data_IF_330818733754
#
_entry.id   IF_330818733754
#
_cell.length_a   1.000
_cell.length_b   1.000
_cell.length_c   1.000
_cell.angle_alpha   90.00
_cell.angle_beta   90.00
_cell.angle_gamma   90.00
#
_symmetry.space_group_name_H-M   'P 1'
#
loop_
_entity.id
_entity.type
_entity.pdbx_description
1 polymer ?
#
# COMPACT_ATOMS: atom_id res chain seq x y z
N UNK A 1 -13.20 -41.92 4.67
CA UNK A 1 -12.48 -41.18 3.66
C UNK A 1 -11.64 -42.67 3.11
N UNK A 2 -12.40 -42.53 1.76
CA UNK A 2 -11.88 -43.70 1.02
C UNK A 2 -10.30 -43.66 0.51
N UNK A 3 -9.65 -44.39 1.66
CA UNK A 3 -8.18 -44.26 1.09
C UNK A 3 -8.09 -45.09 -0.21
N UNK A 4 -6.65 -44.74 -1.11
CA UNK A 4 -6.62 -45.47 -1.92
C UNK A 4 -6.35 -47.05 -1.71
N UNK A 5 -6.58 -47.78 -2.53
CA UNK A 5 -6.47 -49.23 -2.05
C UNK A 5 -4.70 -49.79 -3.05
N UNK A 6 -3.72 -49.94 -2.21
CA UNK A 6 -2.43 -50.62 -3.29
C UNK A 6 -2.93 -51.98 -3.29
N UNK A 7 -2.77 -52.09 -4.38
CA UNK A 7 -2.76 -53.51 -5.31
C UNK A 7 -1.72 -53.87 -5.43
N UNK A 8 -0.29 -53.84 -5.28
CA UNK A 8 1.05 -54.35 -5.66
C UNK A 8 2.16 -53.08 -5.11
N UNK A 9 2.85 -53.22 -4.07
CA UNK A 9 3.96 -52.72 -3.82
C UNK A 9 5.27 -53.71 -4.34
N UNK A 10 6.07 -52.75 -4.83
CA UNK A 10 7.81 -53.31 -5.09
C UNK A 10 8.44 -52.10 -5.00
N UNK A 11 9.83 -52.41 -4.35
CA UNK A 11 10.72 -51.58 -3.83
C UNK A 11 10.77 -50.46 -4.80
N UNK A 12 10.07 -50.05 -6.22
CA UNK A 12 10.46 -48.85 -6.77
C UNK A 12 8.93 -48.79 -7.62
N UNK A 13 8.00 -49.45 -7.36
CA UNK A 13 6.61 -49.64 -7.96
C UNK A 13 5.59 -49.50 -7.04
N UNK A 14 4.78 -48.54 -7.22
CA UNK A 14 3.23 -48.54 -6.70
C UNK A 14 2.46 -49.02 -7.39
N UNK A 15 1.39 -50.35 -7.55
CA UNK A 15 -0.04 -50.21 -8.32
C UNK A 15 -0.74 -50.27 -8.00
N UNK A 16 -1.84 -49.05 -8.44
CA UNK A 16 -3.33 -48.76 -7.91
C UNK A 16 -4.16 -48.93 -8.64
N UNK A 17 -5.41 -49.22 -8.26
CA UNK A 17 -6.46 -48.99 -9.71
C UNK A 17 -6.49 -47.44 -10.39
N UNK A 18 -6.85 -47.28 -11.44
CA UNK A 18 -7.00 -46.57 -12.66
C UNK A 18 -7.88 -45.56 -11.83
N UNK A 19 -8.84 -45.57 -10.98
CA UNK A 19 -9.79 -44.98 -10.71
C UNK A 19 -8.97 -44.38 -9.51
N UNK A 20 -8.25 -45.38 -8.63
CA UNK A 20 -7.71 -44.52 -7.83
C UNK A 20 -6.47 -43.49 -7.80
N UNK A 21 -6.32 -44.09 -9.24
CA UNK A 21 -5.03 -43.19 -9.55
C UNK A 21 -5.87 -41.62 -10.41
N UNK A 22 -6.90 -41.88 -11.12
CA UNK A 22 -7.43 -40.52 -11.61
C UNK A 22 -7.82 -39.74 -10.22
N UNK A 23 -8.14 -40.33 -9.34
CA UNK A 23 -8.77 -39.65 -7.98
C UNK A 23 -7.38 -38.61 -7.58
N UNK A 24 -6.82 -39.74 -7.13
CA UNK A 24 -4.95 -38.52 -6.63
C UNK A 24 -4.57 -37.08 -7.77
N UNK A 25 -4.72 -37.81 -8.88
CA UNK A 25 -4.51 -36.91 -9.85
C UNK A 25 -5.30 -35.59 -9.08
N UNK A 26 -6.41 -35.52 -9.52
CA UNK A 26 -7.55 -34.43 -9.44
C UNK A 26 -7.38 -33.87 -8.20
N UNK A 27 -7.02 -34.90 -7.10
CA UNK A 27 -6.81 -34.41 -5.63
C UNK A 27 -5.19 -33.20 -5.63
N UNK A 28 -4.21 -33.62 -5.96
CA UNK A 28 -3.40 -32.97 -6.57
C UNK A 28 -3.67 -31.73 -7.23
N UNK A 29 -4.33 -31.59 -8.65
CA UNK A 29 -4.53 -30.66 -9.12
C UNK A 29 -5.51 -29.40 -8.17
N UNK A 30 -6.49 -30.31 -7.30
CA UNK A 30 -7.04 -29.44 -6.06
C UNK A 30 -6.25 -28.80 -5.75
N UNK A 31 -5.05 -29.51 -5.17
CA UNK A 31 -4.16 -28.97 -4.26
C UNK A 31 -3.42 -27.93 -4.63
N UNK A 32 -2.35 -27.82 -5.59
CA UNK A 32 -1.73 -27.03 -6.59
C UNK A 32 -3.07 -25.55 -6.44
N UNK A 33 -4.13 -25.47 -7.09
CA UNK A 33 -5.45 -24.73 -7.65
C UNK A 33 -5.18 -23.74 -6.45
N UNK A 34 -5.77 -24.41 -5.15
CA UNK A 34 -6.00 -23.70 -3.97
C UNK A 34 -4.44 -23.04 -2.65
N UNK A 35 -3.62 -23.73 -3.55
CA UNK A 35 -2.19 -22.87 -3.29
C UNK A 35 -1.94 -21.98 -4.37
N UNK A 36 -2.35 -21.83 -5.02
CA UNK A 36 -1.83 -20.70 -6.06
C UNK A 36 -3.13 -19.64 -5.76
N UNK A 37 -4.40 -19.59 -5.56
CA UNK A 37 -5.40 -19.34 -4.68
C UNK A 37 -4.83 -18.43 -3.59
N UNK A 38 -4.15 -19.03 -2.37
CA UNK A 38 -3.62 -18.30 -1.21
C UNK A 38 -2.89 -17.55 -1.53
N UNK A 39 -1.26 -17.51 -2.78
CA UNK A 39 -0.53 -17.24 -2.97
C UNK A 39 -0.90 -15.66 -3.26
N UNK A 40 -1.65 -15.96 -4.37
CA UNK A 40 -2.66 -14.75 -4.70
C UNK A 40 -3.25 -13.56 -4.08
N UNK A 41 -3.90 -14.08 -2.71
CA UNK A 41 -4.28 -13.45 -1.93
C UNK A 41 -3.05 -12.70 -0.88
N UNK A 42 -2.30 -13.43 -0.42
CA UNK A 42 -1.27 -13.04 0.29
C UNK A 42 -0.54 -11.87 -0.76
N UNK A 43 -0.50 -11.88 -2.00
CA UNK A 43 0.38 -10.88 -2.50
C UNK A 43 -0.52 -9.62 -2.95
N UNK A 44 -1.75 -9.90 -2.81
CA UNK A 44 -3.04 -8.76 -2.82
C UNK A 44 -2.70 -8.09 -1.86
N UNK A 45 -2.72 -8.66 -0.82
CA UNK A 45 -2.82 -8.39 0.94
C UNK A 45 -1.63 -7.46 0.89
N UNK A 46 -0.27 -7.77 0.68
CA UNK A 46 0.99 -7.08 0.54
C UNK A 46 0.63 -6.05 0.05
N UNK A 47 0.08 -6.03 -1.44
CA UNK A 47 0.05 -4.63 -2.07
C UNK A 47 -0.72 -3.78 -1.65
N UNK A 48 -2.20 -4.12 -0.65
CA UNK A 48 -3.02 -3.44 0.33
C UNK A 48 -2.22 -2.67 1.12
N UNK A 49 -1.37 -3.27 1.63
CA UNK A 49 -0.65 -2.73 2.81
C UNK A 49 0.31 -1.64 2.09
N UNK A 50 0.92 -1.79 1.36
CA UNK A 50 1.74 -1.00 0.49
C UNK A 50 1.57 -0.13 0.28
N UNK A 51 0.47 0.23 -0.67
CA UNK A 51 -0.82 0.77 -0.78
C UNK A 51 -1.35 1.73 0.88
N UNK A 52 -1.54 1.18 1.30
CA UNK A 52 -1.93 1.95 2.77
C UNK A 52 -1.25 3.03 3.25
N UNK A 53 0.30 1.99 3.50
CA UNK A 53 1.36 3.00 4.36
C UNK A 53 1.75 3.98 3.18
N UNK A 54 1.33 4.37 2.13
CA UNK A 54 1.68 5.55 1.33
C UNK A 54 0.56 6.93 2.06
N UNK A 55 -0.47 6.42 2.47
CA UNK A 55 -1.69 7.02 3.22
C UNK A 55 -1.70 7.99 4.38
N UNK A 56 -0.71 7.30 5.30
CA UNK A 56 -0.89 7.07 6.58
C UNK A 56 0.99 7.55 6.74
N UNK A 57 0.83 8.38 7.83
CA UNK A 57 2.56 9.33 8.15
C UNK A 57 2.64 7.97 9.22
N UNK A 58 4.11 7.90 9.41
CA UNK A 58 5.11 7.31 9.78
C UNK A 58 4.62 7.82 11.37
N UNK A 59 5.55 7.18 12.67
CA UNK A 59 5.33 7.66 13.85
C UNK A 59 6.00 9.27 14.05
N UNK A 60 7.43 8.71 13.42
CA UNK A 60 8.11 10.08 12.90
C UNK A 60 8.12 11.02 12.18
N UNK A 61 7.28 10.88 11.35
CA UNK A 61 6.21 12.15 10.71
C UNK A 61 5.21 12.58 11.82
N UNK A 62 4.34 12.01 12.24
CA UNK A 62 2.99 12.45 13.04
C UNK A 62 4.38 12.84 14.09
N UNK A 63 5.11 12.55 14.62
CA UNK A 63 5.95 13.36 15.62
C UNK A 63 6.13 15.33 15.26
N UNK A 64 6.57 15.21 13.51
CA UNK A 64 6.69 16.49 13.07
C UNK A 64 5.98 17.36 13.03
N UNK A 65 4.52 16.99 13.34
CA UNK A 65 3.15 17.65 13.22
C UNK A 65 3.16 18.22 14.42
N UNK A 66 3.57 17.09 15.39
CA UNK A 66 3.35 17.78 16.25
C UNK A 66 3.97 18.65 17.10
N UNK A 67 5.34 18.37 16.35
CA UNK A 67 6.69 19.62 16.79
C UNK A 67 6.28 20.82 16.14
N UNK A 68 5.25 21.10 15.29
CA UNK A 68 4.98 22.46 14.57
C UNK A 68 5.46 22.88 12.99
N UNK A 69 5.98 21.46 12.75
CA UNK A 69 6.32 21.00 11.22
C UNK A 69 4.86 21.64 10.44
N UNK A 70 5.09 22.32 9.25
CA UNK A 70 4.24 22.42 8.32
C UNK A 70 3.76 21.10 7.75
N UNK A 71 2.17 20.38 7.68
CA UNK A 71 2.02 19.99 7.17
C UNK A 71 1.89 19.38 5.56
N UNK A 72 2.17 20.57 5.21
CA UNK A 72 2.59 20.40 3.40
C UNK A 72 3.95 20.45 3.04
N UNK A 73 4.97 20.53 4.33
CA UNK A 73 6.21 19.91 3.66
C UNK A 73 6.62 18.52 4.33
N UNK A 74 5.75 18.08 5.88
CA UNK A 74 5.85 16.50 6.19
C UNK A 74 5.28 15.84 4.41
N UNK A 75 4.21 16.01 3.83
CA UNK A 75 3.77 15.44 2.76
C UNK A 75 4.39 15.47 1.58
N UNK A 76 4.85 16.49 1.80
CA UNK A 76 5.76 16.82 0.34
C UNK A 76 6.90 15.74 0.34
N UNK A 77 7.79 16.09 1.45
CA UNK A 77 9.10 15.36 1.80
C UNK A 77 8.15 13.79 2.11
N UNK A 78 7.32 13.31 1.90
CA UNK A 78 7.09 12.01 2.29
C UNK A 78 6.72 11.45 0.76
N UNK A 79 6.40 12.27 -0.09
CA UNK A 79 6.35 11.60 -1.67
C UNK A 79 7.54 11.91 -2.37
N UNK A 80 8.56 12.49 -1.78
CA UNK A 80 9.80 12.53 -2.43
C UNK A 80 9.79 13.38 -3.48
N UNK A 81 9.23 14.73 -3.50
CA UNK A 81 8.87 15.54 -4.18
C UNK A 81 9.61 17.20 -3.66
N UNK A 82 10.33 17.97 -4.31
CA UNK A 82 11.03 19.38 -3.90
C UNK A 82 9.79 19.98 -4.03
N UNK A 83 10.14 21.29 -3.20
CA UNK A 83 9.10 22.98 -3.38
C UNK A 83 8.86 23.26 -4.91
N UNK A 84 9.94 23.15 -5.65
CA UNK A 84 9.75 23.50 -7.27
C UNK A 84 8.97 22.31 -7.57
N UNK A 85 9.13 21.44 -7.52
CA UNK A 85 8.13 19.90 -8.30
C UNK A 85 6.81 20.07 -7.74
N UNK A 86 6.76 20.12 -6.48
CA UNK A 86 5.29 20.39 -6.11
C UNK A 86 4.16 21.78 -6.35
N UNK A 87 5.26 22.76 -6.62
CA UNK A 87 4.25 23.62 -6.78
C UNK A 87 3.96 23.97 -8.20
N UNK A 88 4.90 23.48 -9.18
CA UNK A 88 4.46 23.09 -10.63
C UNK A 88 2.89 22.65 -10.27
N UNK A 89 2.89 21.50 -9.62
CA UNK A 89 2.09 20.31 -10.02
C UNK A 89 0.64 20.92 -9.35
N UNK A 90 1.19 21.77 -8.40
CA UNK A 90 -0.11 22.06 -7.95
C UNK A 90 -0.81 23.51 -8.92
N UNK A 91 0.06 24.05 -9.01
CA UNK A 91 -0.21 25.30 -10.54
C UNK A 91 0.42 26.94 -9.06
N UNK A 92 1.02 26.55 -8.21
CA UNK A 92 0.98 27.84 -7.08
C UNK A 92 2.31 27.96 -6.87
N UNK A 93 2.64 29.30 -6.99
CA UNK A 93 3.74 29.98 -6.84
C UNK A 93 5.38 29.26 -6.12
N UNK A 94 6.32 28.60 -6.42
CA UNK A 94 7.42 28.29 -5.23
C UNK A 94 7.56 29.36 -4.21
N UNK A 95 7.79 30.38 -4.22
CA UNK A 95 7.55 31.44 -3.11
C UNK A 95 6.64 31.65 -2.23
N UNK A 96 5.50 31.65 -2.48
CA UNK A 96 4.01 31.12 -2.17
C UNK A 96 4.38 29.95 -1.14
N UNK A 97 4.62 28.78 -1.97
CA UNK A 97 4.87 27.74 -0.84
C UNK A 97 5.60 27.26 0.14
N UNK A 98 6.87 27.90 -0.27
CA UNK A 98 8.00 28.28 0.69
C UNK A 98 7.41 29.29 2.21
N UNK A 99 6.91 30.11 1.57
CA UNK A 99 5.39 30.94 2.68
C UNK A 99 4.80 29.66 3.49
N UNK A 100 4.35 29.26 2.82
CA UNK A 100 3.20 28.20 3.71
C UNK A 100 4.03 27.02 4.16
N UNK A 101 5.12 26.74 4.25
CA UNK A 101 5.96 25.83 4.83
C UNK A 101 6.86 26.41 5.76
N UNK A 102 7.16 27.62 5.73
CA UNK A 102 7.94 28.15 7.07
C UNK A 102 6.85 28.93 7.81
N UNK A 103 5.52 28.67 7.68
CA UNK A 103 4.74 29.12 8.21
C UNK A 103 4.32 30.76 8.45
N UNK A 104 4.61 31.50 7.15
CA UNK A 104 4.78 33.05 6.96
C UNK A 104 3.79 33.66 6.83
N UNK A 105 2.77 32.10 5.89
CA UNK A 105 1.53 32.09 5.16
C UNK A 105 1.09 30.85 5.76
N UNK A 106 -0.53 31.18 5.52
CA UNK A 106 -1.40 29.93 6.58
C UNK A 106 -1.78 29.02 4.96
N UNK A 107 -1.78 29.71 3.94
CA UNK A 107 -2.63 29.69 2.52
C UNK A 107 -3.92 29.38 2.53
N UNK A 108 -4.08 30.03 1.24
CA UNK A 108 -5.82 30.13 0.97
C UNK A 108 -6.09 28.62 0.58
N UNK A 109 -7.61 28.58 1.05
CA UNK A 109 -8.39 27.11 0.77
C UNK A 109 -8.02 26.93 -0.43
N UNK A 110 -7.99 27.89 -1.23
CA UNK A 110 -7.49 27.21 -2.98
C UNK A 110 -6.65 26.55 -3.10
N UNK A 111 -5.52 27.29 -2.85
CA UNK A 111 -3.97 26.80 -2.85
C UNK A 111 -3.59 25.67 -2.55
N UNK A 112 -3.80 25.46 -0.98
CA UNK A 112 -4.57 24.17 0.18
C UNK A 112 -4.70 22.87 -0.52
N UNK A 113 -6.31 22.93 -1.18
CA UNK A 113 -7.31 22.12 -1.69
C UNK A 113 -6.25 22.12 -3.49
N UNK A 114 -5.62 23.12 -4.02
CA UNK A 114 -4.46 22.46 -4.99
C UNK A 114 -2.94 21.82 -4.59
N UNK A 115 -2.39 21.58 -3.54
CA UNK A 115 -1.69 21.38 -2.94
C UNK A 115 -2.11 20.10 -2.48
N UNK A 116 -3.56 19.80 -1.99
CA UNK A 116 -3.88 18.45 -1.34
C UNK A 116 -4.06 17.55 -2.60
N UNK A 117 -4.86 17.64 -4.04
CA UNK A 117 -4.75 17.16 -4.95
C UNK A 117 -3.53 16.64 -5.27
N UNK A 118 -2.78 17.65 -5.70
CA UNK A 118 -1.02 17.53 -5.80
C UNK A 118 -0.30 16.12 -5.22
N UNK A 119 -0.83 16.02 -4.18
CA UNK A 119 0.11 15.03 -3.13
C UNK A 119 -0.69 14.28 -2.60
N UNK A 120 -2.00 14.18 -3.27
CA UNK A 120 -2.81 12.90 -3.21
C UNK A 120 -3.30 12.67 -1.86
N UNK A 121 -3.55 13.57 -0.99
CA UNK A 121 -4.21 13.51 0.36
C UNK A 121 -5.23 14.41 0.72
N UNK A 122 -6.22 14.21 1.35
CA UNK A 122 -7.40 15.56 2.07
C UNK A 122 -6.79 16.63 2.44
N UNK A 123 -7.79 17.54 1.95
CA UNK A 123 -7.52 19.12 2.34
C UNK A 123 -7.06 19.18 4.29
N UNK A 124 -7.71 18.69 4.79
CA UNK A 124 -7.84 18.35 6.12
C UNK A 124 -6.97 17.70 6.79
N UNK A 125 -5.83 16.43 6.00
CA UNK A 125 -4.59 16.46 6.29
C UNK A 125 -3.36 17.69 6.05
N UNK A 126 -3.67 18.82 5.56
CA UNK A 126 -3.19 19.78 5.58
C UNK A 126 -3.44 21.25 6.59
N UNK A 127 -4.34 20.54 7.34
CA UNK A 127 -5.38 21.95 8.09
C UNK A 127 -4.83 21.49 9.45
N UNK A 128 -5.04 20.31 9.85
CA UNK A 128 -5.00 19.60 11.11
C UNK A 128 -4.01 19.79 12.24
N UNK A 129 -2.54 20.49 11.90
CA UNK A 129 -1.76 20.87 12.89
C UNK A 129 -1.66 21.99 13.90
N UNK A 130 -2.94 22.77 13.33
CA UNK A 130 -3.15 24.20 14.22
C UNK A 130 -3.81 24.50 15.02
N UNK A 131 -4.48 23.41 15.82
CA UNK A 131 -5.66 23.88 16.89
C UNK A 131 -5.16 22.36 17.76
N UNK A 132 -3.31 23.28 18.39
CA UNK A 132 -3.18 22.31 19.54
C UNK A 132 -3.11 23.92 20.57
#
# INVERSE_FOLDING_TARGET
>A
MNGVKILSETRDSVTVSRGDWTHLLSELEDALDRAAVVERRRHEAAKGVLAARRNYLTAREARRLLDGESPVKVWREKRGRSQRELAAAAGVGAGYLAEIETGRKPGSVAALARLAKALQVQIEDLIMSRNA
#
